data_IF_458476726207
#
_entry.id   IF_458476726207
#
_cell.length_a   1.000
_cell.length_b   1.000
_cell.length_c   1.000
_cell.angle_alpha   90.00
_cell.angle_beta   90.00
_cell.angle_gamma   90.00
#
_symmetry.space_group_name_H-M   'P 1'
#
loop_
_entity.id
_entity.type
_entity.pdbx_description
1 polymer ?
2 polymer ?
3 non-polymer ?
4 non-polymer ?
5 non-polymer ?
6 non-polymer ?
7 non-polymer ?
8 water ?
#
# COMPACT_ATOMS: atom_id res chain seq x y z
N UNK A 1 -19.32 0.09 1.34
CA UNK A 1 -18.90 -0.68 2.50
C UNK A 1 -19.43 -0.06 3.77
N UNK A 2 -19.96 -0.89 4.67
CA UNK A 2 -20.47 -0.43 5.96
C UNK A 2 -19.71 -1.10 7.08
N UNK A 3 -18.67 -0.48 7.61
CA UNK A 3 -17.89 -1.10 8.67
C UNK A 3 -18.63 -1.01 10.01
N UNK A 4 -18.14 -1.79 10.97
CA UNK A 4 -18.60 -1.68 12.34
C UNK A 4 -17.39 -1.47 13.24
N UNK A 5 -17.50 -0.52 14.16
CA UNK A 5 -16.42 -0.17 15.07
C UNK A 5 -16.86 -0.30 16.51
N UNK A 6 -15.86 -0.42 17.39
CA UNK A 6 -16.02 -0.49 18.83
C UNK A 6 -15.59 0.79 19.54
N UNK A 7 -15.43 1.89 18.82
CA UNK A 7 -14.99 3.15 19.39
C UNK A 7 -15.79 4.28 18.75
N UNK A 8 -16.00 5.36 19.50
CA UNK A 8 -16.65 6.56 18.98
C UNK A 8 -15.70 7.32 18.07
N UNK A 9 -16.26 7.99 17.07
CA UNK A 9 -15.45 8.80 16.15
C UNK A 9 -15.24 10.16 16.80
N UNK A 10 -14.01 10.54 17.12
CA UNK A 10 -13.77 11.82 17.79
C UNK A 10 -14.04 13.01 16.87
N UNK A 11 -14.46 14.10 17.48
CA UNK A 11 -14.66 15.35 16.75
C UNK A 11 -13.32 15.96 16.41
N UNK A 12 -13.15 16.41 15.16
CA UNK A 12 -11.90 17.01 14.71
C UNK A 12 -12.18 18.22 13.85
N UNK A 13 -11.29 19.20 13.93
CA UNK A 13 -11.43 20.39 13.10
C UNK A 13 -10.87 20.15 11.70
N UNK A 14 -11.31 20.94 10.71
CA UNK A 14 -10.71 20.82 9.38
C UNK A 14 -9.21 21.08 9.35
N UNK A 15 -8.71 22.02 10.15
CA UNK A 15 -7.28 22.29 10.09
C UNK A 15 -6.49 21.15 10.72
N UNK A 16 -7.05 20.49 11.74
CA UNK A 16 -6.44 19.31 12.34
C UNK A 16 -6.34 18.17 11.33
N UNK A 17 -7.45 17.87 10.67
CA UNK A 17 -7.47 16.78 9.69
C UNK A 17 -6.47 17.04 8.56
N UNK A 18 -6.34 18.31 8.16
CA UNK A 18 -5.50 18.62 7.01
C UNK A 18 -4.01 18.57 7.32
N UNK A 19 -3.62 18.50 8.60
CA UNK A 19 -2.19 18.55 8.90
C UNK A 19 -1.46 17.34 8.32
N UNK A 20 -0.33 17.58 7.68
CA UNK A 20 0.42 16.54 7.00
C UNK A 20 -0.19 16.05 5.71
N UNK A 21 -1.25 16.69 5.21
CA UNK A 21 -1.88 16.31 3.96
C UNK A 21 -1.60 17.39 2.91
N UNK A 22 -1.61 16.98 1.65
CA UNK A 22 -1.48 17.90 0.53
C UNK A 22 -2.82 18.00 -0.17
N UNK A 23 -3.18 19.22 -0.56
CA UNK A 23 -4.44 19.45 -1.26
C UNK A 23 -4.20 19.20 -2.75
N UNK A 24 -4.92 18.24 -3.31
CA UNK A 24 -4.84 17.95 -4.74
C UNK A 24 -6.02 18.65 -5.41
N UNK A 25 -5.78 19.60 -6.31
CA UNK A 25 -6.90 20.32 -6.91
C UNK A 25 -7.65 19.44 -7.89
N UNK A 26 -8.92 19.76 -8.06
CA UNK A 26 -9.73 19.04 -9.02
C UNK A 26 -9.20 19.22 -10.43
N UNK A 27 -9.36 18.17 -11.23
CA UNK A 27 -8.94 18.22 -12.61
C UNK A 27 -8.86 16.82 -13.20
N UNK A 28 -8.24 16.74 -14.37
CA UNK A 28 -8.11 15.48 -15.09
C UNK A 28 -6.66 15.00 -15.06
N UNK A 29 -6.51 13.69 -15.25
CA UNK A 29 -5.20 13.10 -15.47
C UNK A 29 -5.38 11.82 -16.25
N UNK A 30 -4.29 11.32 -16.79
CA UNK A 30 -4.30 10.09 -17.58
C UNK A 30 -3.90 8.95 -16.66
N UNK A 31 -4.86 8.09 -16.35
CA UNK A 31 -4.72 6.97 -15.43
C UNK A 31 -4.42 5.69 -16.19
N UNK A 32 -3.71 4.78 -15.55
CA UNK A 32 -3.44 3.49 -16.16
C UNK A 32 -2.13 3.45 -16.90
N UNK A 33 -1.91 2.31 -17.54
CA UNK A 33 -0.66 2.10 -18.23
C UNK A 33 -0.83 1.10 -19.34
N UNK A 34 0.02 1.20 -20.35
CA UNK A 34 -0.01 0.28 -21.46
C UNK A 34 1.38 -0.25 -21.78
N UNK A 35 2.22 -0.36 -20.76
CA UNK A 35 3.50 -1.05 -20.88
C UNK A 35 3.25 -2.44 -21.45
N UNK A 36 3.91 -2.81 -22.55
CA UNK A 36 3.63 -4.12 -23.18
C UNK A 36 4.06 -5.30 -22.34
N UNK A 37 4.95 -5.11 -21.36
CA UNK A 37 5.32 -6.17 -20.44
C UNK A 37 4.38 -6.29 -19.24
N UNK A 38 3.34 -5.47 -19.15
CA UNK A 38 2.40 -5.58 -18.04
C UNK A 38 1.65 -6.91 -18.10
N UNK A 39 1.44 -7.51 -16.94
CA UNK A 39 0.68 -8.77 -16.89
C UNK A 39 -0.79 -8.48 -17.23
N UNK A 40 -1.36 -9.13 -18.25
CA UNK A 40 -2.78 -8.86 -18.58
C UNK A 40 -3.74 -9.02 -17.41
N UNK A 41 -3.50 -10.00 -16.54
CA UNK A 41 -4.36 -10.24 -15.39
C UNK A 41 -4.42 -9.05 -14.42
N UNK A 42 -3.44 -8.14 -14.48
CA UNK A 42 -3.43 -6.98 -13.60
C UNK A 42 -4.36 -5.86 -14.06
N UNK A 43 -4.77 -5.86 -15.33
CA UNK A 43 -5.62 -4.80 -15.85
C UNK A 43 -5.05 -3.39 -15.67
N UNK A 44 -3.79 -3.19 -16.03
CA UNK A 44 -3.24 -1.84 -15.92
C UNK A 44 -3.87 -0.91 -16.94
N UNK A 45 -4.34 -1.45 -18.06
CA UNK A 45 -4.98 -0.65 -19.07
C UNK A 45 -6.49 -0.68 -18.93
N UNK A 46 -7.18 0.12 -19.74
CA UNK A 46 -6.56 1.02 -20.71
C UNK A 46 -6.08 2.31 -20.07
N UNK A 47 -5.15 3.03 -20.71
CA UNK A 47 -4.92 4.41 -20.33
C UNK A 47 -6.20 5.19 -20.61
N UNK A 48 -6.62 6.01 -19.64
CA UNK A 48 -7.86 6.76 -19.82
C UNK A 48 -7.75 8.09 -19.08
N UNK A 49 -8.54 9.06 -19.53
CA UNK A 49 -8.61 10.35 -18.86
C UNK A 49 -9.70 10.28 -17.78
N UNK A 50 -9.31 10.59 -16.56
CA UNK A 50 -10.18 10.51 -15.39
C UNK A 50 -10.26 11.89 -14.78
N UNK A 51 -11.47 12.32 -14.41
CA UNK A 51 -11.66 13.60 -13.75
C UNK A 51 -11.94 13.37 -12.27
N UNK A 52 -11.18 14.05 -11.40
CA UNK A 52 -11.36 13.91 -9.96
C UNK A 52 -11.80 15.22 -9.34
N UNK A 53 -12.63 15.12 -8.31
CA UNK A 53 -12.93 16.26 -7.46
C UNK A 53 -11.73 16.56 -6.56
N UNK A 54 -11.60 17.79 -6.08
CA UNK A 54 -10.48 18.11 -5.19
C UNK A 54 -10.49 17.21 -3.96
N UNK A 55 -9.31 16.85 -3.48
CA UNK A 55 -9.21 16.01 -2.30
C UNK A 55 -7.87 16.27 -1.61
N UNK A 56 -7.79 15.82 -0.36
CA UNK A 56 -6.57 15.86 0.43
C UNK A 56 -5.97 14.47 0.49
N UNK A 57 -4.64 14.39 0.51
CA UNK A 57 -3.99 13.09 0.67
C UNK A 57 -2.74 13.24 1.53
N UNK A 58 -2.48 12.25 2.38
CA UNK A 58 -1.33 12.27 3.29
C UNK A 58 -0.02 12.33 2.51
N UNK A 59 0.90 13.20 2.96
CA UNK A 59 2.24 13.19 2.41
C UNK A 59 2.95 11.87 2.70
N UNK A 60 2.67 11.28 3.86
CA UNK A 60 3.36 10.10 4.33
C UNK A 60 2.39 8.95 4.53
N UNK A 61 2.86 7.73 4.29
CA UNK A 61 2.11 6.59 4.78
C UNK A 61 1.97 6.68 6.30
N UNK A 62 0.89 6.12 6.83
CA UNK A 62 0.67 6.17 8.28
C UNK A 62 1.79 5.45 8.99
N UNK A 63 2.36 6.11 10.00
CA UNK A 63 3.55 5.60 10.69
C UNK A 63 3.19 4.74 11.89
N UNK A 64 4.20 4.03 12.41
CA UNK A 64 4.02 3.24 13.63
C UNK A 64 3.57 4.11 14.79
N UNK A 65 4.22 5.26 14.96
CA UNK A 65 3.88 6.21 16.02
C UNK A 65 2.41 6.63 15.92
N UNK A 66 1.94 6.93 14.72
CA UNK A 66 0.55 7.36 14.54
C UNK A 66 -0.42 6.22 14.79
N UNK A 67 -0.12 5.02 14.31
CA UNK A 67 -1.02 3.90 14.57
C UNK A 67 -1.06 3.57 16.06
N UNK A 68 0.07 3.71 16.75
CA UNK A 68 0.08 3.43 18.18
C UNK A 68 -0.84 4.40 18.92
N UNK A 69 -0.86 5.65 18.50
CA UNK A 69 -1.76 6.62 19.12
C UNK A 69 -3.22 6.24 18.89
N UNK A 70 -3.54 5.77 17.68
CA UNK A 70 -4.90 5.29 17.39
C UNK A 70 -5.28 4.13 18.30
N UNK A 71 -4.39 3.14 18.45
CA UNK A 71 -4.67 2.00 19.33
C UNK A 71 -4.82 2.46 20.78
N UNK A 72 -3.94 3.36 21.23
CA UNK A 72 -4.04 3.83 22.61
C UNK A 72 -5.36 4.54 22.86
N UNK A 73 -5.84 5.31 21.88
CA UNK A 73 -7.08 6.06 22.08
C UNK A 73 -8.32 5.18 21.99
N UNK A 74 -8.25 4.05 21.28
CA UNK A 74 -9.43 3.26 20.96
C UNK A 74 -9.42 1.85 21.52
N UNK A 75 -8.27 1.29 21.86
CA UNK A 75 -8.20 -0.12 22.17
C UNK A 75 -8.37 -1.03 20.97
N UNK A 76 -8.20 -0.51 19.76
CA UNK A 76 -8.46 -1.29 18.54
C UNK A 76 -7.57 -2.53 18.47
N UNK A 77 -8.18 -3.66 18.13
CA UNK A 77 -7.51 -4.95 17.95
C UNK A 77 -7.44 -5.25 16.46
N UNK A 78 -6.23 -5.35 15.92
CA UNK A 78 -6.09 -5.55 14.48
C UNK A 78 -6.48 -6.97 14.07
N UNK A 79 -6.80 -7.12 12.78
CA UNK A 79 -7.13 -8.45 12.26
C UNK A 79 -6.01 -9.45 12.52
N UNK A 80 -4.75 -9.04 12.35
CA UNK A 80 -3.64 -9.96 12.58
C UNK A 80 -3.61 -10.43 14.03
N UNK A 81 -4.03 -9.57 14.95
CA UNK A 81 -4.10 -9.99 16.36
C UNK A 81 -5.23 -10.98 16.58
N UNK A 82 -6.39 -10.73 15.96
CA UNK A 82 -7.51 -11.67 16.07
C UNK A 82 -7.17 -13.02 15.47
N UNK A 83 -6.49 -13.02 14.32
CA UNK A 83 -6.08 -14.28 13.71
C UNK A 83 -4.94 -14.93 14.46
N UNK A 84 -4.07 -14.13 15.07
CA UNK A 84 -2.91 -14.64 15.78
C UNK A 84 -1.67 -14.86 14.93
N UNK A 85 -1.69 -14.45 13.67
CA UNK A 85 -0.52 -14.60 12.80
C UNK A 85 -0.62 -13.59 11.68
N UNK A 86 0.51 -13.35 11.02
CA UNK A 86 0.56 -12.51 9.83
C UNK A 86 1.76 -12.93 8.99
N UNK A 87 1.83 -12.41 7.76
CA UNK A 87 2.86 -12.82 6.81
C UNK A 87 4.14 -12.01 6.99
N UNK A 88 5.26 -12.72 7.09
CA UNK A 88 6.60 -12.13 7.26
C UNK A 88 7.48 -12.66 6.14
N UNK A 89 8.29 -11.80 5.55
CA UNK A 89 9.21 -12.26 4.52
C UNK A 89 10.25 -13.17 5.14
N UNK A 90 10.60 -14.25 4.42
CA UNK A 90 11.37 -15.33 5.04
C UNK A 90 12.70 -14.84 5.60
N UNK A 91 13.35 -13.89 4.91
CA UNK A 91 14.65 -13.42 5.33
C UNK A 91 14.61 -12.66 6.66
N UNK A 92 13.43 -12.27 7.11
CA UNK A 92 13.29 -11.46 8.32
C UNK A 92 12.78 -12.25 9.51
N UNK A 93 12.53 -13.55 9.33
CA UNK A 93 12.13 -14.42 10.42
C UNK A 93 13.38 -14.89 11.14
N UNK A 94 13.53 -14.51 12.41
CA UNK A 94 14.72 -14.90 13.16
C UNK A 94 14.74 -16.42 13.34
N UNK A 95 15.91 -17.07 13.20
CA UNK A 95 15.96 -18.53 13.33
C UNK A 95 15.40 -18.98 14.67
N UNK A 96 14.60 -20.04 14.62
CA UNK A 96 13.94 -20.56 15.80
C UNK A 96 12.57 -19.98 16.09
N UNK A 97 12.23 -18.85 15.47
CA UNK A 97 10.88 -18.29 15.64
C UNK A 97 9.84 -19.32 15.25
N UNK A 98 8.85 -19.60 16.11
CA UNK A 98 7.80 -20.54 15.71
C UNK A 98 7.08 -20.05 14.45
N UNK A 99 6.93 -20.95 13.48
CA UNK A 99 6.28 -20.64 12.21
C UNK A 99 5.27 -21.72 11.86
N UNK A 100 4.20 -21.30 11.18
CA UNK A 100 3.23 -22.25 10.66
C UNK A 100 3.78 -22.90 9.40
N UNK A 101 3.29 -24.11 9.10
CA UNK A 101 3.72 -24.77 7.87
C UNK A 101 3.03 -24.22 6.64
N UNK A 102 2.15 -23.23 6.80
CA UNK A 102 1.36 -22.71 5.69
C UNK A 102 2.26 -22.23 4.56
N UNK A 103 1.84 -22.51 3.33
CA UNK A 103 2.54 -22.07 2.14
C UNK A 103 1.57 -21.24 1.30
N UNK A 104 1.98 -20.04 0.92
CA UNK A 104 1.20 -19.26 -0.03
C UNK A 104 1.49 -19.85 -1.40
N UNK A 105 0.47 -20.34 -2.12
CA UNK A 105 0.73 -20.91 -3.45
C UNK A 105 1.48 -19.92 -4.32
N UNK A 106 2.58 -20.38 -4.92
CA UNK A 106 3.42 -19.63 -5.85
C UNK A 106 4.25 -18.54 -5.19
N UNK A 107 4.27 -18.44 -3.86
CA UNK A 107 5.07 -17.43 -3.17
C UNK A 107 5.65 -18.01 -1.89
N UNK A 108 6.57 -18.97 -1.99
CA UNK A 108 7.07 -19.64 -0.78
C UNK A 108 7.93 -18.75 0.11
N UNK A 109 8.26 -17.53 -0.33
CA UNK A 109 9.04 -16.62 0.50
C UNK A 109 8.20 -15.96 1.60
N UNK A 110 6.88 -16.12 1.57
CA UNK A 110 6.06 -15.60 2.65
C UNK A 110 5.92 -16.66 3.74
N UNK A 111 6.11 -16.25 4.98
CA UNK A 111 5.99 -17.14 6.12
C UNK A 111 4.86 -16.65 7.00
N UNK A 112 3.92 -17.53 7.33
CA UNK A 112 2.87 -17.22 8.30
C UNK A 112 3.46 -17.40 9.69
N UNK A 113 3.54 -16.31 10.44
CA UNK A 113 4.26 -16.28 11.71
C UNK A 113 3.28 -15.95 12.83
N UNK A 114 3.01 -16.91 13.73
CA UNK A 114 2.21 -16.60 14.91
C UNK A 114 2.80 -15.43 15.68
N UNK A 115 1.92 -14.52 16.11
CA UNK A 115 2.33 -13.40 16.92
C UNK A 115 3.01 -12.27 16.18
N UNK A 116 3.09 -12.34 14.85
CA UNK A 116 3.56 -11.21 14.06
C UNK A 116 2.39 -10.26 13.85
N UNK A 117 2.58 -9.01 14.23
CA UNK A 117 1.56 -7.99 14.03
C UNK A 117 2.28 -6.64 14.01
N UNK A 118 1.51 -5.55 14.03
CA UNK A 118 2.11 -4.23 13.75
C UNK A 118 3.19 -3.86 14.76
N UNK A 119 3.00 -4.21 16.03
CA UNK A 119 3.98 -3.86 17.04
C UNK A 119 5.12 -4.87 17.13
N UNK A 120 5.00 -6.05 16.51
CA UNK A 120 6.06 -7.05 16.48
C UNK A 120 6.16 -7.58 15.06
N UNK A 121 6.71 -6.78 14.14
CA UNK A 121 6.50 -7.04 12.71
C UNK A 121 7.21 -8.27 12.17
N UNK A 122 8.14 -8.85 12.93
CA UNK A 122 8.80 -10.09 12.53
C UNK A 122 8.43 -11.26 13.44
N UNK A 123 7.47 -11.07 14.34
CA UNK A 123 7.06 -12.13 15.22
C UNK A 123 7.51 -11.88 16.64
N UNK A 124 7.22 -12.82 17.55
CA UNK A 124 7.57 -12.64 18.95
C UNK A 124 9.06 -12.37 19.13
N UNK A 125 9.37 -11.37 19.95
CA UNK A 125 10.72 -10.92 20.15
C UNK A 125 11.09 -9.67 19.38
N UNK A 126 10.35 -9.35 18.32
CA UNK A 126 10.63 -8.14 17.56
C UNK A 126 9.75 -7.00 18.08
N UNK A 127 10.14 -5.78 17.72
CA UNK A 127 9.50 -4.58 18.24
C UNK A 127 9.72 -3.44 17.26
N UNK A 128 8.99 -2.35 17.47
CA UNK A 128 9.12 -1.16 16.64
C UNK A 128 9.75 -0.01 17.41
N UNK A 129 10.51 -0.30 18.47
CA UNK A 129 11.08 0.75 19.29
C UNK A 129 12.03 1.62 18.49
N UNK A 130 12.70 1.06 17.50
CA UNK A 130 13.57 1.83 16.62
C UNK A 130 12.92 2.14 15.27
N UNK A 131 11.60 1.93 15.14
CA UNK A 131 10.96 2.29 13.88
C UNK A 131 9.73 3.16 14.09
N UNK A 132 9.79 4.19 14.94
CA UNK A 132 8.57 4.98 15.17
C UNK A 132 8.10 5.71 13.95
N UNK A 133 9.02 6.09 13.04
CA UNK A 133 8.68 6.82 11.85
C UNK A 133 8.63 5.94 10.60
N UNK A 134 8.66 4.62 10.76
CA UNK A 134 8.44 3.70 9.66
C UNK A 134 6.95 3.52 9.42
N UNK A 135 6.55 3.14 8.21
CA UNK A 135 5.13 2.89 7.97
C UNK A 135 4.64 1.71 8.80
N UNK A 136 3.44 1.83 9.36
CA UNK A 136 2.86 0.70 10.06
C UNK A 136 2.52 -0.40 9.05
N UNK A 137 2.82 -1.64 9.40
CA UNK A 137 2.55 -2.79 8.55
C UNK A 137 1.78 -3.83 9.39
N UNK A 138 1.47 -4.96 8.75
CA UNK A 138 0.55 -5.93 9.30
C UNK A 138 -0.80 -5.31 9.62
N UNK A 139 -1.18 -4.28 8.86
CA UNK A 139 -2.50 -3.66 8.99
C UNK A 139 -3.32 -4.10 7.79
N UNK A 140 -4.48 -4.69 8.05
CA UNK A 140 -5.37 -5.09 6.98
C UNK A 140 -6.13 -3.89 6.43
N UNK A 141 -6.88 -4.13 5.35
CA UNK A 141 -7.80 -3.11 4.83
C UNK A 141 -8.78 -2.66 5.91
N UNK A 142 -9.34 -3.61 6.67
CA UNK A 142 -10.24 -3.25 7.75
C UNK A 142 -9.56 -2.35 8.78
N UNK A 143 -8.32 -2.70 9.16
CA UNK A 143 -7.59 -1.88 10.13
C UNK A 143 -7.37 -0.49 9.59
N UNK A 144 -7.02 -0.39 8.31
CA UNK A 144 -6.76 0.90 7.67
C UNK A 144 -8.01 1.76 7.68
N UNK A 145 -9.16 1.17 7.37
CA UNK A 145 -10.41 1.91 7.35
C UNK A 145 -10.76 2.37 8.76
N UNK A 146 -10.50 1.52 9.75
CA UNK A 146 -10.74 1.88 11.15
C UNK A 146 -9.87 3.05 11.55
N UNK A 147 -8.58 3.01 11.24
CA UNK A 147 -7.71 4.15 11.51
C UNK A 147 -8.21 5.40 10.81
N UNK A 148 -8.45 5.31 9.50
CA UNK A 148 -8.82 6.49 8.73
C UNK A 148 -10.10 7.11 9.26
N UNK A 149 -11.10 6.29 9.59
CA UNK A 149 -12.34 6.83 10.12
C UNK A 149 -12.11 7.52 11.44
N UNK A 150 -11.33 6.90 12.32
CA UNK A 150 -10.96 7.54 13.58
C UNK A 150 -10.28 8.89 13.34
N UNK A 151 -9.43 8.96 12.32
CA UNK A 151 -8.71 10.20 12.04
C UNK A 151 -9.56 11.23 11.30
N UNK A 152 -10.83 10.95 11.02
CA UNK A 152 -11.65 11.87 10.25
C UNK A 152 -11.39 11.81 8.76
N UNK A 153 -10.87 10.68 8.29
CA UNK A 153 -10.37 10.53 6.92
C UNK A 153 -10.99 9.28 6.31
N UNK A 154 -10.40 8.82 5.21
CA UNK A 154 -10.87 7.68 4.44
C UNK A 154 -9.69 7.15 3.66
N UNK A 155 -9.87 5.98 3.02
CA UNK A 155 -8.84 5.56 2.08
C UNK A 155 -9.02 6.28 0.76
N UNK A 156 -7.92 6.55 0.05
CA UNK A 156 -8.06 7.09 -1.31
C UNK A 156 -8.65 6.03 -2.22
N UNK A 157 -9.43 6.49 -3.19
CA UNK A 157 -9.72 5.61 -4.31
C UNK A 157 -8.44 5.30 -5.07
N UNK A 158 -8.50 4.30 -5.95
CA UNK A 158 -7.32 4.01 -6.77
C UNK A 158 -6.98 5.20 -7.67
N UNK A 159 -7.99 5.86 -8.23
CA UNK A 159 -7.73 7.00 -9.10
C UNK A 159 -7.13 8.15 -8.31
N UNK A 160 -7.63 8.42 -7.10
CA UNK A 160 -7.04 9.48 -6.28
C UNK A 160 -5.60 9.15 -5.94
N UNK A 161 -5.35 7.91 -5.52
CA UNK A 161 -4.00 7.47 -5.22
C UNK A 161 -3.08 7.70 -6.41
N UNK A 162 -3.51 7.28 -7.61
CA UNK A 162 -2.62 7.37 -8.76
C UNK A 162 -2.42 8.83 -9.21
N UNK A 163 -3.47 9.65 -9.16
CA UNK A 163 -3.27 11.05 -9.52
C UNK A 163 -2.27 11.70 -8.57
N UNK A 164 -2.45 11.48 -7.26
CA UNK A 164 -1.51 12.03 -6.29
C UNK A 164 -0.11 11.45 -6.48
N UNK A 165 0.00 10.16 -6.77
CA UNK A 165 1.31 9.53 -6.88
C UNK A 165 2.04 9.97 -8.13
N UNK A 166 1.30 10.28 -9.19
CA UNK A 166 1.93 10.72 -10.43
C UNK A 166 2.50 12.13 -10.30
N UNK A 167 2.04 12.92 -9.33
CA UNK A 167 2.72 14.15 -8.97
C UNK A 167 2.80 15.18 -10.08
N UNK A 168 1.81 15.22 -10.96
CA UNK A 168 1.77 16.25 -11.98
C UNK A 168 2.45 15.90 -13.28
N UNK A 169 2.94 14.68 -13.45
CA UNK A 169 3.51 14.24 -14.71
C UNK A 169 2.48 13.47 -15.51
N UNK A 170 2.57 13.61 -16.82
CA UNK A 170 1.63 12.98 -17.73
C UNK A 170 2.22 11.65 -18.21
N UNK A 171 1.69 10.54 -17.67
CA UNK A 171 2.01 9.19 -18.13
C UNK A 171 3.52 8.89 -18.07
N UNK A 172 4.16 9.30 -16.98
CA UNK A 172 5.51 8.85 -16.68
C UNK A 172 5.47 7.41 -16.13
N UNK A 173 6.62 6.74 -16.20
CA UNK A 173 6.72 5.37 -15.71
C UNK A 173 6.69 5.32 -14.18
N UNK A 174 7.37 6.27 -13.54
CA UNK A 174 7.51 6.33 -12.08
C UNK A 174 6.95 7.65 -11.58
N UNK A 175 6.80 7.85 -10.28
CA UNK A 175 6.28 9.14 -9.79
C UNK A 175 7.12 10.33 -10.21
N UNK A 176 8.41 10.13 -10.44
CA UNK A 176 9.36 11.22 -10.69
C UNK A 176 9.78 11.33 -12.14
N UNK A 177 9.34 10.42 -13.01
CA UNK A 177 9.77 10.44 -14.40
C UNK A 177 9.92 9.03 -14.92
N UNK A 178 10.76 8.86 -15.96
CA UNK A 178 10.84 7.58 -16.66
C UNK A 178 12.09 6.78 -16.35
N UNK A 179 13.05 7.33 -15.61
CA UNK A 179 14.26 6.61 -15.21
C UNK A 179 14.12 6.11 -13.78
N UNK A 180 14.54 4.87 -13.54
CA UNK A 180 14.45 4.31 -12.19
C UNK A 180 15.40 5.01 -11.23
N UNK A 181 16.63 5.28 -11.65
CA UNK A 181 17.62 5.95 -10.80
C UNK A 181 18.24 7.12 -11.56
N UNK A 182 17.49 8.22 -11.73
CA UNK A 182 18.06 9.39 -12.42
C UNK A 182 19.31 9.87 -11.73
N UNK A 183 20.33 10.19 -12.54
CA UNK A 183 21.61 10.68 -12.03
C UNK A 183 22.26 9.69 -11.07
N UNK A 184 21.93 8.41 -11.22
CA UNK A 184 22.45 7.35 -10.37
C UNK A 184 22.01 7.39 -8.92
N UNK A 185 20.90 8.06 -8.62
CA UNK A 185 20.42 8.17 -7.24
C UNK A 185 19.19 7.28 -7.07
N UNK A 186 19.15 6.55 -5.97
CA UNK A 186 17.94 5.81 -5.66
C UNK A 186 16.83 6.76 -5.23
N UNK A 187 15.63 6.52 -5.75
CA UNK A 187 14.46 7.35 -5.54
C UNK A 187 13.37 6.65 -4.76
N UNK A 188 13.49 5.35 -4.55
CA UNK A 188 12.49 4.58 -3.82
C UNK A 188 13.15 3.34 -3.23
N UNK A 189 12.43 2.73 -2.31
CA UNK A 189 12.91 1.55 -1.58
C UNK A 189 12.25 0.33 -2.20
N UNK A 190 12.97 -0.35 -3.09
CA UNK A 190 12.53 -1.61 -3.70
C UNK A 190 13.65 -2.62 -3.52
N UNK A 191 13.58 -3.74 -4.23
CA UNK A 191 14.60 -4.77 -4.11
C UNK A 191 15.72 -4.50 -5.10
N UNK A 192 16.96 -4.74 -4.67
CA UNK A 192 18.09 -4.88 -5.58
C UNK A 192 18.78 -6.21 -5.32
N UNK A 193 19.28 -6.83 -6.37
CA UNK A 193 19.91 -8.11 -6.21
C UNK A 193 19.11 -9.20 -6.87
N UNK A 194 19.02 -10.34 -6.21
CA UNK A 194 18.42 -11.54 -6.80
C UNK A 194 17.22 -11.96 -5.97
N UNK A 195 16.01 -11.66 -6.47
CA UNK A 195 14.81 -11.99 -5.69
C UNK A 195 14.46 -13.47 -5.86
N UNK A 196 14.11 -14.19 -4.77
CA UNK A 196 13.96 -13.73 -3.38
C UNK A 196 15.12 -14.12 -2.48
N UNK A 197 16.29 -14.37 -3.07
CA UNK A 197 17.41 -15.00 -2.35
C UNK A 197 18.26 -13.96 -1.62
N UNK A 198 18.57 -12.83 -2.25
CA UNK A 198 19.51 -11.90 -1.63
C UNK A 198 19.17 -10.47 -2.05
N UNK A 199 18.90 -9.63 -1.07
CA UNK A 199 18.64 -8.20 -1.28
C UNK A 199 19.93 -7.46 -0.94
N UNK A 200 20.52 -6.79 -1.94
CA UNK A 200 21.78 -6.11 -1.69
C UNK A 200 21.63 -4.82 -0.89
N UNK A 201 20.41 -4.31 -0.72
CA UNK A 201 20.23 -3.11 0.06
C UNK A 201 20.93 -1.91 -0.52
N UNK A 202 21.13 -1.88 -1.83
CA UNK A 202 21.82 -0.78 -2.49
C UNK A 202 21.11 0.55 -2.26
N UNK A 203 19.78 0.54 -2.13
CA UNK A 203 19.07 1.79 -1.90
C UNK A 203 19.06 2.21 -0.44
N UNK A 204 19.70 1.44 0.44
CA UNK A 204 19.84 1.79 1.84
C UNK A 204 19.07 0.89 2.80
N UNK A 205 18.10 0.13 2.32
CA UNK A 205 17.16 -0.58 3.18
C UNK A 205 16.87 -1.96 2.60
N UNK A 206 16.92 -2.99 3.44
CA UNK A 206 16.44 -4.32 3.04
C UNK A 206 15.14 -4.64 3.74
N UNK A 207 14.51 -3.65 4.36
CA UNK A 207 13.18 -3.74 4.92
C UNK A 207 12.51 -2.39 4.73
N UNK A 208 11.49 -2.08 5.52
CA UNK A 208 10.87 -0.78 5.41
C UNK A 208 11.87 0.32 5.76
N UNK A 209 11.66 1.49 5.17
CA UNK A 209 12.38 2.73 5.43
C UNK A 209 11.45 3.73 6.12
N UNK A 210 12.00 4.77 6.77
CA UNK A 210 11.13 5.80 7.35
C UNK A 210 10.20 6.37 6.29
N UNK A 211 9.00 6.79 6.72
CA UNK A 211 7.99 7.26 5.78
C UNK A 211 8.43 8.50 5.00
N UNK A 212 9.46 9.21 5.49
CA UNK A 212 9.96 10.42 4.82
C UNK A 212 11.28 10.18 4.10
N UNK A 213 11.68 8.92 3.94
CA UNK A 213 12.90 8.62 3.18
C UNK A 213 12.72 9.03 1.72
N UNK A 214 13.85 9.39 1.09
CA UNK A 214 13.92 9.72 -0.34
C UNK A 214 13.24 11.04 -0.70
N UNK A 215 13.52 11.55 -1.88
CA UNK A 215 12.85 12.76 -2.33
C UNK A 215 11.34 12.51 -2.50
N UNK A 216 10.51 13.51 -2.24
CA UNK A 216 9.08 13.38 -2.55
C UNK A 216 8.85 13.49 -4.04
N UNK A 217 7.60 13.28 -4.46
CA UNK A 217 7.26 13.52 -5.86
C UNK A 217 6.89 14.98 -6.03
N UNK A 218 6.35 15.36 -7.19
CA UNK A 218 6.09 16.75 -7.49
C UNK A 218 5.00 17.38 -6.64
N UNK A 219 4.14 16.58 -6.02
CA UNK A 219 3.08 17.08 -5.16
C UNK A 219 3.46 17.05 -3.68
N UNK A 220 4.66 16.60 -3.35
CA UNK A 220 5.11 16.51 -1.98
C UNK A 220 4.85 15.19 -1.28
N UNK A 221 4.45 14.14 -2.00
CA UNK A 221 4.19 12.85 -1.36
C UNK A 221 5.48 12.02 -1.33
N UNK A 222 5.67 11.31 -0.22
CA UNK A 222 6.87 10.53 0.03
C UNK A 222 6.57 9.04 -0.13
N UNK A 223 7.45 8.32 -0.84
CA UNK A 223 7.39 6.86 -0.94
C UNK A 223 6.06 6.34 -1.46
N UNK A 224 5.48 7.01 -2.46
CA UNK A 224 4.33 6.40 -3.10
C UNK A 224 4.77 5.19 -3.92
N UNK A 225 6.00 5.21 -4.43
CA UNK A 225 6.58 4.02 -5.04
C UNK A 225 7.49 3.36 -4.02
N UNK A 226 7.40 2.04 -3.92
CA UNK A 226 8.25 1.32 -3.01
C UNK A 226 7.84 1.48 -1.56
N UNK A 227 8.70 0.96 -0.69
CA UNK A 227 8.52 0.89 0.76
C UNK A 227 7.39 -0.08 1.13
N UNK A 228 6.13 0.35 1.11
CA UNK A 228 5.03 -0.56 1.42
C UNK A 228 3.90 -0.37 0.41
N UNK A 229 3.28 -1.51 0.03
CA UNK A 229 1.99 -1.48 -0.66
C UNK A 229 1.00 -0.65 0.15
N UNK A 230 0.09 0.02 -0.54
CA UNK A 230 -0.84 0.91 0.15
C UNK A 230 -2.27 0.56 -0.20
N UNK A 231 -3.09 0.27 0.82
CA UNK A 231 -4.49 -0.06 0.59
C UNK A 231 -5.23 1.11 -0.04
N UNK A 232 -6.07 0.82 -1.03
CA UNK A 232 -7.01 1.80 -1.57
C UNK A 232 -8.43 1.35 -1.29
N UNK A 233 -9.39 2.24 -1.54
CA UNK A 233 -10.78 1.95 -1.19
C UNK A 233 -11.41 0.93 -2.13
N UNK A 234 -11.01 0.89 -3.40
CA UNK A 234 -11.77 0.16 -4.42
C UNK A 234 -11.73 -1.35 -4.22
N UNK A 235 -12.86 -2.01 -4.52
CA UNK A 235 -12.82 -3.43 -4.85
C UNK A 235 -11.96 -3.63 -6.09
N UNK A 236 -11.20 -4.73 -6.10
CA UNK A 236 -10.38 -5.07 -7.26
C UNK A 236 -11.22 -5.64 -8.39
N UNK A 237 -10.88 -5.23 -9.61
CA UNK A 237 -11.23 -6.02 -10.78
C UNK A 237 -10.19 -5.71 -11.85
N UNK A 238 -10.10 -6.57 -12.85
CA UNK A 238 -9.18 -6.31 -13.94
C UNK A 238 -9.82 -5.57 -15.11
N UNK A 239 -11.14 -5.42 -15.13
CA UNK A 239 -11.78 -4.90 -16.34
C UNK A 239 -12.95 -3.95 -16.12
N UNK A 240 -13.40 -3.72 -14.89
CA UNK A 240 -14.46 -2.74 -14.65
C UNK A 240 -14.14 -1.39 -15.31
N UNK A 241 -12.89 -0.94 -15.17
CA UNK A 241 -12.50 0.36 -15.69
C UNK A 241 -12.25 0.35 -17.20
N UNK A 242 -12.42 -0.79 -17.89
CA UNK A 242 -12.29 -0.76 -19.34
C UNK A 242 -13.49 -0.10 -19.99
N UNK A 243 -14.61 -0.03 -19.29
CA UNK A 243 -15.80 0.66 -19.77
C UNK A 243 -15.56 2.16 -19.79
N UNK A 244 -16.05 2.84 -20.83
CA UNK A 244 -15.95 4.30 -20.93
C UNK A 244 -17.30 4.89 -20.56
N UNK A 245 -17.45 5.30 -19.30
CA UNK A 245 -18.71 5.78 -18.78
C UNK A 245 -18.42 6.80 -17.69
N UNK A 246 -19.40 7.62 -17.31
CA UNK A 246 -19.18 8.51 -16.16
C UNK A 246 -18.76 7.77 -14.89
N UNK A 247 -19.31 6.59 -14.63
CA UNK A 247 -18.94 5.90 -13.40
C UNK A 247 -17.48 5.48 -13.39
N UNK A 248 -16.89 5.23 -14.57
CA UNK A 248 -15.49 4.81 -14.62
C UNK A 248 -14.53 5.95 -14.93
N UNK A 249 -15.03 7.14 -15.26
CA UNK A 249 -14.18 8.24 -15.69
C UNK A 249 -14.33 9.52 -14.89
N UNK A 250 -15.33 9.62 -14.02
CA UNK A 250 -15.54 10.80 -13.18
C UNK A 250 -15.61 10.31 -11.74
N UNK A 251 -14.64 10.70 -10.92
CA UNK A 251 -14.54 10.23 -9.53
C UNK A 251 -14.81 8.74 -9.41
N UNK A 252 -14.14 7.89 -10.20
CA UNK A 252 -14.50 6.46 -10.21
C UNK A 252 -14.21 5.79 -8.87
N UNK A 253 -15.14 4.92 -8.45
CA UNK A 253 -15.00 4.22 -7.17
C UNK A 253 -14.74 2.73 -7.32
N UNK A 254 -14.65 2.21 -8.54
CA UNK A 254 -14.43 0.80 -8.74
C UNK A 254 -15.75 0.05 -8.72
N UNK A 255 -15.70 -1.26 -8.93
CA UNK A 255 -16.95 -2.04 -8.94
C UNK A 255 -17.60 -2.04 -7.56
N UNK A 256 -18.92 -2.25 -7.56
CA UNK A 256 -19.67 -2.19 -6.31
C UNK A 256 -19.47 -3.43 -5.44
N UNK A 257 -19.12 -4.56 -6.04
CA UNK A 257 -18.83 -5.77 -5.28
C UNK A 257 -17.45 -6.30 -5.69
N UNK A 258 -16.90 -7.15 -4.83
CA UNK A 258 -15.62 -7.77 -5.14
C UNK A 258 -15.20 -8.71 -4.03
N UNK A 259 -13.99 -9.25 -4.19
CA UNK A 259 -13.40 -10.17 -3.21
C UNK A 259 -12.11 -9.64 -2.61
N UNK A 260 -11.39 -8.78 -3.31
CA UNK A 260 -10.13 -8.24 -2.83
C UNK A 260 -10.12 -6.74 -3.06
N UNK A 261 -9.44 -6.02 -2.19
CA UNK A 261 -9.32 -4.57 -2.30
C UNK A 261 -8.01 -4.22 -2.99
N UNK A 262 -8.01 -3.09 -3.69
CA UNK A 262 -6.83 -2.68 -4.47
C UNK A 262 -5.71 -2.24 -3.53
N UNK A 263 -4.47 -2.61 -3.88
CA UNK A 263 -3.25 -2.08 -3.26
C UNK A 263 -2.40 -1.45 -4.35
N UNK A 264 -1.73 -0.35 -4.02
CA UNK A 264 -0.94 0.40 -5.00
C UNK A 264 0.46 0.68 -4.47
N UNK A 265 1.40 0.89 -5.40
CA UNK A 265 2.64 1.56 -5.09
C UNK A 265 3.87 0.67 -4.93
N UNK A 266 3.71 -0.64 -4.79
CA UNK A 266 4.87 -1.52 -4.65
C UNK A 266 5.48 -1.41 -3.28
N UNK A 267 6.52 -2.21 -3.04
CA UNK A 267 7.11 -2.29 -1.71
C UNK A 267 8.61 -2.57 -1.80
N UNK A 268 9.23 -2.71 -0.62
CA UNK A 268 10.66 -2.98 -0.56
C UNK A 268 11.02 -4.32 -1.18
N UNK A 269 10.03 -5.14 -1.53
CA UNK A 269 10.28 -6.43 -2.14
C UNK A 269 10.16 -6.43 -3.65
N UNK A 270 9.61 -5.39 -4.27
CA UNK A 270 9.36 -5.42 -5.70
C UNK A 270 10.66 -5.37 -6.49
N UNK A 271 10.68 -6.06 -7.63
CA UNK A 271 11.88 -6.12 -8.44
C UNK A 271 11.49 -6.37 -9.88
N UNK A 272 12.25 -5.77 -10.80
CA UNK A 272 11.98 -5.87 -12.23
C UNK A 272 11.90 -7.31 -12.70
N UNK A 273 12.68 -8.20 -12.13
CA UNK A 273 12.78 -9.53 -12.69
C UNK A 273 11.74 -10.48 -12.12
N UNK A 274 10.96 -10.04 -11.14
CA UNK A 274 9.86 -10.87 -10.66
C UNK A 274 8.56 -10.19 -11.04
N UNK A 275 8.15 -9.20 -10.24
CA UNK A 275 6.83 -8.60 -10.37
C UNK A 275 6.81 -7.31 -11.20
N UNK A 276 7.89 -6.52 -11.17
CA UNK A 276 7.96 -5.28 -11.92
C UNK A 276 6.79 -4.35 -11.55
N UNK A 277 6.34 -4.38 -10.30
CA UNK A 277 5.10 -3.69 -9.93
C UNK A 277 5.35 -2.39 -9.15
N UNK A 278 6.53 -1.79 -9.28
CA UNK A 278 6.80 -0.50 -8.64
C UNK A 278 6.62 0.66 -9.61
N UNK A 279 6.19 0.38 -10.84
CA UNK A 279 5.74 1.44 -11.74
C UNK A 279 4.42 2.03 -11.23
N UNK A 280 4.24 3.33 -11.45
CA UNK A 280 3.14 4.03 -10.79
C UNK A 280 1.79 3.54 -11.30
N UNK A 281 1.71 3.04 -12.54
CA UNK A 281 0.47 2.47 -13.07
C UNK A 281 0.16 1.08 -12.53
N UNK A 282 1.13 0.42 -11.90
CA UNK A 282 0.93 -0.96 -11.45
C UNK A 282 -0.15 -1.04 -10.38
N UNK A 283 -0.69 -2.25 -10.20
CA UNK A 283 -1.77 -2.46 -9.25
C UNK A 283 -1.82 -3.95 -8.92
N UNK A 284 -2.23 -4.26 -7.69
CA UNK A 284 -2.62 -5.62 -7.37
C UNK A 284 -3.68 -5.53 -6.28
N UNK A 285 -3.88 -6.62 -5.55
CA UNK A 285 -4.96 -6.66 -4.58
C UNK A 285 -4.63 -7.63 -3.47
N UNK A 286 -5.45 -7.57 -2.42
CA UNK A 286 -5.36 -8.54 -1.34
C UNK A 286 -6.72 -8.55 -0.65
N UNK A 287 -7.04 -9.68 -0.02
CA UNK A 287 -8.34 -9.77 0.63
C UNK A 287 -8.36 -8.90 1.89
N UNK A 288 -9.52 -8.37 2.26
CA UNK A 288 -9.53 -7.19 3.14
C UNK A 288 -9.14 -7.46 4.58
N UNK A 289 -9.19 -8.70 5.09
CA UNK A 289 -8.66 -8.97 6.42
C UNK A 289 -7.24 -9.52 6.38
N UNK A 290 -6.58 -9.49 5.23
CA UNK A 290 -5.20 -9.96 5.12
C UNK A 290 -4.22 -8.88 5.55
N UNK A 291 -3.05 -9.31 6.01
CA UNK A 291 -2.02 -8.38 6.47
C UNK A 291 -0.66 -8.98 6.17
N UNK A 292 0.35 -8.11 6.05
CA UNK A 292 1.67 -8.58 5.66
C UNK A 292 2.68 -7.52 6.02
N UNK A 293 3.94 -7.96 6.15
CA UNK A 293 5.01 -7.09 6.59
C UNK A 293 5.37 -6.02 5.57
N UNK A 294 4.79 -6.04 4.38
CA UNK A 294 5.15 -5.06 3.35
C UNK A 294 3.96 -4.21 2.90
N UNK A 295 2.90 -4.18 3.70
CA UNK A 295 1.66 -3.51 3.30
C UNK A 295 1.19 -2.60 4.41
N UNK A 296 0.97 -1.33 4.06
CA UNK A 296 0.45 -0.32 4.95
C UNK A 296 -0.57 0.52 4.21
N UNK A 297 -0.60 1.84 4.45
CA UNK A 297 -1.61 2.67 3.83
C UNK A 297 -1.32 4.12 4.14
N UNK A 298 -1.88 5.00 3.31
CA UNK A 298 -1.97 6.43 3.60
C UNK A 298 -3.42 6.85 3.46
N UNK A 299 -3.79 7.94 4.10
CA UNK A 299 -5.18 8.37 4.10
C UNK A 299 -5.43 9.50 3.12
N UNK A 300 -6.72 9.64 2.75
CA UNK A 300 -7.21 10.75 1.95
C UNK A 300 -8.34 11.41 2.72
N UNK A 301 -8.79 12.58 2.24
CA UNK A 301 -9.91 13.23 2.91
C UNK A 301 -10.59 14.21 1.97
N UNK A 302 -11.87 14.46 2.26
CA UNK A 302 -12.55 15.49 1.45
C UNK A 302 -12.33 16.85 2.09
N UNK A 303 -12.03 17.89 1.29
CA UNK A 303 -11.81 19.21 1.90
C UNK A 303 -13.13 19.87 2.30
N UNK B 1 5.65 -18.31 -14.09
CA UNK B 1 4.90 -19.29 -14.87
C UNK B 1 3.39 -18.99 -14.77
N UNK B 2 2.99 -18.43 -13.63
CA UNK B 2 1.69 -17.80 -13.45
C UNK B 2 1.94 -16.36 -12.98
N UNK B 3 0.89 -15.55 -12.97
CA UNK B 3 1.02 -14.15 -12.57
C UNK B 3 1.78 -14.02 -11.25
N UNK B 4 2.86 -13.24 -11.21
CA UNK B 4 3.58 -13.03 -9.96
C UNK B 4 2.65 -12.54 -8.84
N UNK B 5 2.98 -12.92 -7.62
CA UNK B 5 2.13 -12.67 -6.47
C UNK B 5 2.82 -11.72 -5.51
N UNK B 6 2.20 -10.55 -5.28
CA UNK B 6 2.70 -9.58 -4.32
C UNK B 6 1.82 -9.45 -3.09
N UNK B 7 0.54 -9.85 -3.18
CA UNK B 7 -0.37 -9.74 -2.05
C UNK B 7 -0.78 -11.09 -1.51
N UNK B 8 -0.07 -11.56 -0.47
CA UNK B 8 -0.40 -12.85 0.14
C UNK B 8 -1.67 -12.74 0.97
N UNK B 9 -2.65 -13.57 0.65
CA UNK B 9 -3.96 -13.49 1.30
C UNK B 9 -4.11 -14.60 2.33
N UNK B 10 -4.90 -14.32 3.37
CA UNK B 10 -5.16 -15.34 4.38
C UNK B 10 -5.88 -16.54 3.78
N UNK B 11 -6.77 -16.29 2.83
CA UNK B 11 -7.52 -17.38 2.20
C UNK B 11 -6.61 -18.33 1.43
N UNK B 12 -5.49 -17.83 0.90
CA UNK B 12 -4.69 -18.62 -0.02
C UNK B 12 -3.97 -19.80 0.65
N UNK B 13 -3.82 -19.79 1.98
CA UNK B 13 -3.11 -20.88 2.65
C UNK B 13 -4.04 -21.97 3.15
N UNK B 14 -5.35 -21.81 3.02
CA UNK B 14 -6.31 -22.82 3.46
C UNK B 14 -6.30 -24.02 2.51
#
# INVERSE_FOLDING_TARGET
HMPSFDFDIPRRSPQEIAKGMVAIPGGTFRMGGEDPDAFPEDGEGPVRTVRLSPFLIDRYAVSNRQFAAFVKATGYVTDAERYGWSFVFHAHVAPGTPVMDAVVPEAPWWVAVPGAYWKAPEGPGSSITDRPNHPVVHVSWNDAVAYATWAGKRLPTEAEWEMAARGGLDQARYPWGNELTPRGRHRCNIWQGTFPVHDTGEDGYTGTAPVNAFAPNGYGLYNVAGNVWEWCADWWSADWHATESPATRIDPRGPETGTARVTKGGSFLCHESYCNRYRVAARTCNTPDSSAAHTGFRCAADP
ATTPLCGPSRASILSG
#
